data_IF_708686574898
#
_entry.id   IF_708686574898
#
_cell.length_a   1.000
_cell.length_b   1.000
_cell.length_c   1.000
_cell.angle_alpha   90.00
_cell.angle_beta   90.00
_cell.angle_gamma   90.00
#
_symmetry.space_group_name_H-M   'P 1'
#
loop_
_entity.id
_entity.type
_entity.pdbx_description
1 polymer ?
#
# COMPACT_ATOMS: atom_id res chain seq x y z
N UNK A 1 1.22 28.38 4.46
CA UNK A 1 1.16 28.81 6.39
C UNK A 1 2.32 29.01 6.71
N UNK A 2 2.87 30.23 7.22
CA UNK A 2 3.69 30.29 7.56
C UNK A 2 3.79 30.09 9.02
N UNK A 3 5.00 28.95 9.87
CA UNK A 3 4.87 28.35 11.13
C UNK A 3 5.52 29.70 11.92
N UNK A 4 4.98 30.69 12.29
CA UNK A 4 6.21 31.20 13.65
C UNK A 4 5.62 30.69 15.13
N UNK A 5 6.80 30.43 15.74
CA UNK A 5 6.79 29.31 16.91
C UNK A 5 5.94 30.83 17.92
N UNK A 6 4.83 30.11 18.89
CA UNK A 6 3.97 30.38 19.45
C UNK A 6 4.78 31.62 20.02
N UNK A 7 6.52 30.82 20.68
CA UNK A 7 6.95 32.38 21.26
C UNK A 7 7.92 33.56 20.71
N UNK A 8 7.87 33.37 19.24
CA UNK A 8 7.90 34.32 18.12
C UNK A 8 6.69 35.50 18.00
N UNK A 9 5.62 34.94 18.22
CA UNK A 9 4.57 36.36 18.53
C UNK A 9 3.94 36.87 19.44
N UNK A 10 4.56 36.75 20.93
CA UNK A 10 5.15 37.53 21.49
C UNK A 10 6.06 38.86 21.89
N UNK A 11 7.07 38.14 21.49
CA UNK A 11 8.61 38.92 20.91
C UNK A 11 7.94 39.99 20.12
N UNK A 12 7.60 39.48 18.82
CA UNK A 12 6.91 40.41 17.89
C UNK A 12 6.14 41.40 17.80
N UNK A 13 5.18 40.99 18.58
CA UNK A 13 4.43 42.18 19.17
C UNK A 13 4.80 43.03 20.07
N UNK A 14 5.82 42.38 20.84
CA UNK A 14 6.56 43.57 21.72
C UNK A 14 7.48 44.36 20.87
N UNK A 15 8.04 43.72 19.83
CA UNK A 15 9.24 44.36 18.92
C UNK A 15 8.04 45.95 18.20
N UNK A 16 7.30 45.39 17.74
CA UNK A 16 6.36 45.60 16.66
C UNK A 16 5.78 47.23 17.44
N UNK A 17 5.64 47.06 18.93
CA UNK A 17 4.90 48.13 19.63
C UNK A 17 6.24 49.60 20.23
N UNK A 18 7.49 48.92 19.82
CA UNK A 18 8.93 49.72 19.99
C UNK A 18 9.75 50.69 19.08
N UNK A 19 9.02 49.94 17.66
CA UNK A 19 8.99 50.99 16.63
C UNK A 19 9.32 49.69 15.07
N UNK A 20 9.24 50.77 13.96
CA UNK A 20 9.41 49.44 12.54
C UNK A 20 10.69 48.79 12.86
N UNK A 21 9.74 47.03 12.82
CA UNK A 21 10.60 46.02 12.90
C UNK A 21 11.01 45.47 11.18
N UNK A 22 12.17 45.22 10.78
CA UNK A 22 11.98 44.39 9.34
C UNK A 22 12.87 42.83 9.86
N UNK A 23 11.75 42.18 9.53
CA UNK A 23 11.76 40.85 9.23
C UNK A 23 12.36 39.73 7.98
N UNK A 24 13.21 39.15 8.27
CA UNK A 24 13.53 38.35 7.63
C UNK A 24 13.18 36.88 7.50
N UNK A 25 12.24 36.86 6.63
CA UNK A 25 11.51 34.86 6.36
C UNK A 25 12.12 34.49 5.58
N UNK A 26 12.74 33.23 6.16
CA UNK A 26 13.35 31.99 4.93
C UNK A 26 11.86 30.98 4.93
N UNK A 27 11.02 31.16 4.08
CA UNK A 27 10.22 29.68 4.32
C UNK A 27 10.93 28.51 3.35
N UNK A 28 10.68 27.34 4.03
CA UNK A 28 10.77 26.05 3.48
C UNK A 28 9.73 25.57 3.08
N UNK A 29 9.18 25.54 1.76
CA UNK A 29 8.23 24.63 1.36
C UNK A 29 7.59 23.69 1.17
N UNK A 30 8.70 22.68 2.31
CA UNK A 30 8.29 21.54 2.56
C UNK A 30 9.63 21.08 3.75
N UNK A 31 8.84 20.78 5.18
CA UNK A 31 10.19 20.44 5.94
C UNK A 31 10.77 19.50 5.77
N UNK A 32 11.57 18.85 5.51
CA UNK A 32 12.29 17.51 5.47
C UNK A 32 12.21 16.59 6.71
N UNK A 33 11.51 17.50 7.86
CA UNK A 33 11.27 16.70 9.35
C UNK A 33 9.91 16.95 9.52
N UNK A 34 9.18 15.89 10.44
CA UNK A 34 8.20 16.11 11.07
C UNK A 34 7.91 15.56 12.15
N UNK A 35 7.29 16.53 13.02
CA UNK A 35 7.16 16.01 14.99
C UNK A 35 5.85 15.65 15.48
N UNK A 36 5.76 14.12 15.68
CA UNK A 36 4.50 13.57 15.76
C UNK A 36 4.43 13.52 17.79
N UNK A 37 4.01 14.23 18.02
CA UNK A 37 3.84 14.60 19.66
C UNK A 37 2.51 14.54 19.98
N UNK A 38 2.67 13.32 21.13
CA UNK A 38 1.46 13.11 21.89
C UNK A 38 1.49 12.54 23.16
N UNK A 39 0.91 13.48 24.20
CA UNK A 39 1.17 13.22 25.48
C UNK A 39 -0.39 13.59 26.27
N UNK A 40 -0.28 12.64 27.31
CA UNK A 40 -1.98 12.37 27.92
C UNK A 40 -1.73 12.49 29.06
N UNK A 41 -2.95 12.29 30.12
CA UNK A 41 -2.71 12.21 31.64
C UNK A 41 -4.13 11.77 31.77
N UNK A 42 -4.21 10.35 32.26
CA UNK A 42 -5.15 9.59 32.96
C UNK A 42 -6.02 10.66 34.52
N UNK A 43 -7.25 10.61 34.09
CA UNK A 43 -8.18 10.80 35.42
C UNK A 43 -8.13 12.17 35.59
N UNK A 44 -7.39 13.32 34.81
CA UNK A 44 -7.02 14.57 35.38
C UNK A 44 -7.05 15.57 34.27
N UNK A 45 -7.51 16.90 34.05
CA UNK A 45 -7.35 17.84 33.34
C UNK A 45 -5.89 18.13 33.10
N UNK A 46 -5.11 18.34 32.44
CA UNK A 46 -3.68 18.59 32.42
C UNK A 46 -3.20 19.99 32.93
N UNK A 47 -3.56 20.80 34.35
CA UNK A 47 -3.48 21.75 34.50
C UNK A 47 -1.86 22.11 35.33
N UNK A 48 -1.49 22.63 34.85
CA UNK A 48 0.03 23.37 35.26
C UNK A 48 1.12 22.30 34.45
N UNK A 49 0.87 21.33 33.84
CA UNK A 49 1.98 20.26 33.35
C UNK A 49 2.74 21.35 31.85
N UNK A 50 3.78 21.05 31.94
CA UNK A 50 4.65 21.57 31.07
C UNK A 50 5.31 20.42 30.38
N UNK A 51 5.00 19.91 28.66
CA UNK A 51 5.64 18.75 28.24
C UNK A 51 7.70 19.46 27.53
N UNK A 52 7.91 18.08 27.34
CA UNK A 52 9.32 18.58 26.79
C UNK A 52 9.85 17.89 25.69
N UNK A 53 9.78 18.10 24.01
CA UNK A 53 10.26 16.45 23.63
C UNK A 53 11.98 16.72 22.98
N UNK A 54 11.73 15.58 22.90
CA UNK A 54 13.64 15.44 22.69
C UNK A 54 13.84 14.77 21.72
N UNK A 55 14.37 15.30 20.63
CA UNK A 55 14.71 14.48 19.27
C UNK A 55 15.55 12.57 19.59
N UNK A 56 16.25 12.93 19.96
CA UNK A 56 17.11 12.00 20.72
C UNK A 56 16.27 10.90 21.66
N UNK A 57 15.42 11.52 22.22
CA UNK A 57 14.30 10.44 22.89
C UNK A 57 12.68 9.99 22.02
N UNK A 58 13.38 10.35 20.94
CA UNK A 58 11.87 9.68 19.70
C UNK A 58 12.04 8.79 19.15
N UNK A 59 11.09 8.19 18.17
CA UNK A 59 11.75 7.08 16.99
C UNK A 59 11.84 8.10 16.05
N UNK A 60 12.05 7.59 14.97
CA UNK A 60 12.64 7.65 13.77
C UNK A 60 11.57 7.01 12.99
N UNK A 61 10.67 7.93 12.12
CA UNK A 61 10.43 7.18 11.07
C UNK A 61 10.63 7.23 9.53
N UNK A 62 11.56 7.18 8.48
CA UNK A 62 11.82 7.62 7.03
C UNK A 62 10.97 7.04 6.49
N UNK A 63 10.45 8.38 5.52
CA UNK A 63 9.15 7.78 4.64
C UNK A 63 9.33 8.09 3.41
N UNK A 64 10.12 7.93 2.09
CA UNK A 64 10.28 7.34 1.07
C UNK A 64 8.92 7.57 0.54
N UNK A 65 8.54 8.40 -0.26
CA UNK A 65 7.31 8.64 -1.08
C UNK A 65 7.49 8.67 -2.48
N UNK A 66 6.84 7.47 -3.21
CA UNK A 66 6.96 7.28 -4.69
C UNK A 66 5.89 7.98 -5.21
N UNK A 67 6.16 8.59 -6.49
CA UNK A 67 5.24 8.84 -7.49
C UNK A 67 6.07 8.63 -8.67
N UNK A 68 5.34 8.10 -9.59
CA UNK A 68 5.35 7.62 -10.93
C UNK A 68 4.61 8.87 -12.14
N UNK A 69 3.84 9.96 -11.36
CA UNK A 69 3.17 10.78 -12.18
C UNK A 69 3.92 12.00 -12.56
N UNK A 70 3.87 12.88 -13.85
CA UNK A 70 4.76 13.56 -13.81
C UNK A 70 4.32 15.33 -13.01
N UNK A 71 3.83 15.74 -12.22
CA UNK A 71 3.27 16.80 -12.09
C UNK A 71 3.59 16.14 -10.09
N UNK A 72 3.79 17.59 -9.50
CA UNK A 72 4.67 17.28 -8.27
C UNK A 72 3.29 18.15 -7.52
N UNK A 73 2.22 17.38 -6.81
CA UNK A 73 1.53 18.12 -5.68
C UNK A 73 2.15 17.79 -4.07
N UNK A 74 1.46 18.61 -3.30
CA UNK A 74 1.68 18.34 -1.85
C UNK A 74 0.80 17.72 -1.68
N UNK A 75 0.72 16.22 -0.77
CA UNK A 75 -0.23 15.45 -0.37
C UNK A 75 -0.24 15.62 1.27
N UNK A 76 -1.20 15.50 2.00
CA UNK A 76 -1.01 15.30 3.30
C UNK A 76 -0.49 13.71 3.65
N UNK A 77 0.30 13.76 5.01
CA UNK A 77 0.58 12.41 5.25
C UNK A 77 -0.11 12.53 6.95
N UNK A 78 -1.09 12.31 7.34
CA UNK A 78 -1.69 12.72 8.33
C UNK A 78 -1.69 11.32 9.37
N UNK A 79 -1.22 11.43 10.63
CA UNK A 79 -0.99 10.74 11.64
C UNK A 79 -2.18 10.75 12.87
N UNK A 80 -2.54 9.43 12.95
CA UNK A 80 -3.61 8.67 14.30
C UNK A 80 -2.69 8.28 14.99
N UNK A 81 -3.34 8.65 16.12
CA UNK A 81 -3.29 7.70 17.37
C UNK A 81 -4.64 6.65 17.41
N UNK A 82 -4.24 5.30 17.47
CA UNK A 82 -5.47 4.48 17.45
C UNK A 82 -5.70 3.77 19.12
N UNK A 83 -6.13 4.11 19.57
CA UNK A 83 -7.14 3.74 21.27
C UNK A 83 -8.09 3.13 21.24
N UNK A 84 -8.45 1.80 22.06
CA UNK A 84 -9.18 0.77 21.79
C UNK A 84 -10.81 1.35 21.60
N UNK A 85 -10.92 2.59 21.90
CA UNK A 85 -12.11 3.35 22.04
C UNK A 85 -12.31 4.76 21.07
N UNK A 86 -11.01 5.28 20.75
CA UNK A 86 -11.27 6.66 20.46
C UNK A 86 -10.40 6.83 19.12
N UNK A 87 -10.56 7.47 18.28
CA UNK A 87 -9.78 8.01 16.82
C UNK A 87 -9.84 9.36 17.43
N UNK A 88 -8.01 9.42 18.00
CA UNK A 88 -7.72 11.00 18.52
C UNK A 88 -7.54 11.45 16.72
N UNK A 89 -7.71 13.38 16.62
CA UNK A 89 -7.54 13.57 15.47
C UNK A 89 -6.02 14.47 15.40
N UNK A 90 -5.43 13.84 13.89
CA UNK A 90 -4.79 14.72 12.93
C UNK A 90 -3.53 15.34 13.41
N UNK A 91 -2.23 14.87 13.62
CA UNK A 91 -1.44 15.55 13.10
C UNK A 91 -0.82 15.31 11.71
N UNK A 92 -1.41 16.63 10.32
CA UNK A 92 -0.88 16.35 9.47
C UNK A 92 0.24 16.82 9.24
N UNK A 93 1.51 16.28 8.10
CA UNK A 93 2.08 17.26 7.67
C UNK A 93 2.16 17.44 6.04
N UNK A 94 2.37 18.20 5.54
CA UNK A 94 2.73 18.00 3.45
C UNK A 94 3.97 17.80 3.62
N UNK A 95 3.94 16.66 2.38
CA UNK A 95 4.95 16.13 1.58
C UNK A 95 4.92 16.24 0.34
N UNK A 96 5.93 16.24 -0.74
CA UNK A 96 6.03 16.59 -1.83
C UNK A 96 6.86 15.23 -2.81
N UNK A 97 5.87 14.25 -2.96
CA UNK A 97 6.27 13.05 -4.15
C UNK A 97 6.75 13.75 -5.21
N UNK A 98 7.96 12.76 -5.54
CA UNK A 98 8.70 12.08 -5.52
C UNK A 98 9.16 12.78 -4.11
N UNK A 99 9.87 11.95 -3.08
CA UNK A 99 10.69 12.50 -2.22
C UNK A 99 10.79 12.03 -1.21
N UNK A 100 11.23 12.36 0.09
CA UNK A 100 11.33 11.20 1.37
C UNK A 100 11.43 12.57 2.98
N UNK A 101 10.59 12.03 3.71
CA UNK A 101 10.52 13.03 5.09
C UNK A 101 10.97 11.87 6.11
N UNK A 102 11.26 12.97 7.18
CA UNK A 102 11.87 12.18 8.33
C UNK A 102 10.98 12.38 9.76
N UNK A 103 9.81 11.47 9.63
CA UNK A 103 9.44 11.91 10.93
C UNK A 103 9.53 11.43 12.61
N UNK A 104 10.10 12.41 13.37
CA UNK A 104 10.33 12.03 15.09
C UNK A 104 8.63 11.75 15.78
N UNK A 105 8.55 10.48 16.36
CA UNK A 105 7.65 10.23 16.42
C UNK A 105 7.61 9.75 18.28
N UNK A 106 6.64 9.75 19.18
CA UNK A 106 6.09 9.51 20.02
C UNK A 106 6.31 8.05 20.34
N UNK A 107 7.96 7.86 21.30
CA UNK A 107 7.98 5.76 22.09
C UNK A 107 6.40 5.59 22.15
N UNK A 108 6.36 4.37 21.55
CA UNK A 108 5.29 3.41 23.02
C UNK A 108 3.67 4.03 22.56
N UNK A 109 3.99 5.19 21.88
CA UNK A 109 2.26 5.41 21.04
C UNK A 109 1.77 4.80 19.78
N UNK A 110 0.38 4.10 20.06
CA UNK A 110 -0.01 3.06 18.71
C UNK A 110 -0.20 4.11 17.23
N UNK A 111 0.97 4.70 16.63
CA UNK A 111 0.31 5.56 15.64
C UNK A 111 0.36 4.89 14.83
N UNK A 112 -0.59 5.18 13.80
CA UNK A 112 -1.24 4.63 12.64
C UNK A 112 -1.20 5.49 11.29
N UNK A 113 -0.31 5.63 10.27
CA UNK A 113 -0.14 6.72 9.16
C UNK A 113 -1.51 6.77 7.95
N UNK A 114 -1.65 7.78 7.15
CA UNK A 114 -1.90 7.94 5.83
C UNK A 114 -1.46 8.66 4.99
N UNK A 115 -1.71 8.35 3.74
CA UNK A 115 -1.64 9.15 2.93
C UNK A 115 -2.37 8.91 1.60
N UNK A 116 -2.86 10.38 1.17
CA UNK A 116 -3.12 9.87 -0.28
C UNK A 116 -2.93 9.52 -1.41
N UNK A 117 -3.01 8.80 -2.55
CA UNK A 117 -3.21 8.99 -4.18
C UNK A 117 -3.72 9.54 -4.49
N UNK A 118 -3.43 10.84 -5.18
CA UNK A 118 -3.99 12.02 -6.13
C UNK A 118 -4.03 11.64 -7.91
N UNK A 119 -5.01 12.16 -8.13
CA UNK A 119 -5.11 12.64 -9.32
C UNK A 119 -4.85 13.90 -9.50
N UNK A 120 -3.84 15.08 -10.50
CA UNK A 120 -4.59 16.19 -11.09
C UNK A 120 -5.44 16.30 -11.87
N UNK A 121 -6.42 16.94 -11.74
CA UNK A 121 -7.58 17.45 -12.91
C UNK A 121 -6.95 18.67 -13.33
N UNK A 122 -6.45 18.77 -14.29
CA UNK A 122 -5.94 19.46 -15.72
C UNK A 122 -6.22 21.19 -15.55
N UNK A 123 -8.11 21.45 -14.83
CA UNK A 123 -8.71 22.65 -14.43
C UNK A 123 -8.99 23.19 -13.27
N UNK A 124 -8.32 22.37 -12.29
CA UNK A 124 -8.62 22.53 -10.72
C UNK A 124 -7.29 22.28 -9.86
N UNK A 125 -6.35 23.28 -9.39
CA UNK A 125 -5.30 23.16 -8.14
C UNK A 125 -5.61 22.35 -7.58
N UNK A 126 -6.55 21.72 -7.08
CA UNK A 126 -7.24 20.48 -6.17
C UNK A 126 -7.01 19.20 -6.80
N UNK A 127 -5.55 18.54 -6.62
CA UNK A 127 -5.67 17.24 -6.58
C UNK A 127 -6.57 16.36 -5.89
N UNK A 128 -7.54 15.38 -7.29
CA UNK A 128 -9.06 14.50 -6.58
C UNK A 128 -8.43 13.33 -5.55
N UNK A 129 -8.36 12.85 -4.70
CA UNK A 129 -7.97 11.80 -3.74
C UNK A 129 -8.60 10.63 -4.78
N UNK A 130 -7.45 9.53 -5.46
CA UNK A 130 -7.96 8.19 -6.02
C UNK A 130 -8.07 7.52 -5.22
N UNK A 131 -7.02 7.36 -3.55
CA UNK A 131 -7.00 6.30 -3.09
C UNK A 131 -6.53 6.76 -2.00
N UNK A 132 -6.29 6.17 -0.76
CA UNK A 132 -5.57 6.26 0.40
C UNK A 132 -5.02 4.82 0.72
N UNK A 133 -3.84 5.28 0.97
CA UNK A 133 -2.43 4.40 1.68
C UNK A 133 -2.63 4.29 3.46
N UNK A 134 -3.05 3.07 4.31
CA UNK A 134 -3.44 3.37 5.57
C UNK A 134 -1.64 2.66 5.96
N UNK A 135 -1.51 2.86 7.14
CA UNK A 135 -0.36 1.62 8.23
C UNK A 135 -1.34 0.74 8.89
N UNK A 136 -1.13 -0.38 9.29
CA UNK A 136 -1.53 -0.79 10.55
C UNK A 136 -1.07 -0.02 12.10
N UNK A 137 -1.39 0.71 13.18
CA UNK A 137 -1.32 0.89 14.30
C UNK A 137 0.22 0.08 15.00
N UNK A 138 1.27 1.33 15.03
CA UNK A 138 2.31 0.62 15.50
C UNK A 138 2.65 1.36 16.50
N UNK A 139 3.73 0.75 17.63
CA UNK A 139 4.21 1.45 18.49
C UNK A 139 5.88 0.99 18.50
N UNK A 140 6.01 2.54 18.31
CA UNK A 140 7.55 2.48 17.64
C UNK A 140 8.94 2.72 19.27
N UNK A 141 9.75 1.44 19.38
CA UNK A 141 10.63 1.74 20.48
C UNK A 141 11.17 3.40 20.26
N UNK A 142 11.63 3.61 21.54
CA UNK A 142 12.80 4.89 21.98
C UNK A 142 14.22 4.45 21.03
N UNK A 143 14.49 4.98 20.11
CA UNK A 143 15.88 5.68 19.38
C UNK A 143 15.66 4.31 18.19
N UNK A 144 14.64 4.01 18.20
CA UNK A 144 13.86 3.01 16.86
C UNK A 144 14.14 3.45 15.50
N UNK A 145 14.50 3.60 14.58
CA UNK A 145 14.65 4.16 13.34
C UNK A 145 14.13 2.75 12.04
N UNK A 146 13.34 3.28 11.50
CA UNK A 146 12.46 2.61 10.66
C UNK A 146 12.22 3.32 9.40
N UNK A 147 12.12 2.37 8.22
CA UNK A 147 11.83 2.65 6.98
C UNK A 147 10.53 2.80 6.88
N UNK A 148 9.33 3.24 5.94
CA UNK A 148 7.94 2.98 6.12
C UNK A 148 8.09 3.57 4.22
N UNK A 149 7.86 2.98 3.58
CA UNK A 149 8.13 3.71 1.89
C UNK A 149 6.35 3.65 1.82
N UNK A 150 5.86 4.84 1.01
CA UNK A 150 4.51 5.17 0.33
C UNK A 150 4.50 4.80 -0.95
N UNK A 151 3.69 4.33 -1.84
CA UNK A 151 3.49 4.60 -3.26
C UNK A 151 4.44 3.67 -3.79
N UNK A 152 5.04 2.64 -3.04
CA UNK A 152 6.63 2.12 -3.97
C UNK A 152 5.92 0.99 -4.37
N UNK A 153 5.60 0.74 -6.08
CA UNK A 153 5.02 0.25 -7.18
C UNK A 153 6.17 -1.54 -6.62
N UNK A 154 5.97 -2.70 -7.78
CA UNK A 154 4.45 -3.01 -8.12
C UNK A 154 2.91 -2.66 -7.72
N UNK A 155 2.14 -2.60 -8.07
CA UNK A 155 0.49 -2.47 -7.77
C UNK A 155 -0.28 -3.79 -8.13
N UNK A 156 -0.55 -4.48 -6.93
CA UNK A 156 -1.24 -5.75 -7.33
C UNK A 156 -2.35 -5.88 -5.66
N UNK A 157 -2.68 -6.57 -5.64
CA UNK A 157 -3.74 -7.37 -4.52
C UNK A 157 -2.78 -7.10 -3.17
N UNK A 158 -3.27 -7.16 -2.00
CA UNK A 158 -2.00 -7.56 -0.59
C UNK A 158 -3.19 -8.13 0.42
N UNK A 159 -2.74 -9.68 0.24
CA UNK A 159 -3.90 -11.05 1.53
C UNK A 159 -3.31 -10.64 2.65
N UNK A 160 -1.71 -9.75 2.44
CA UNK A 160 -1.16 -10.44 4.24
C UNK A 160 -1.78 -9.54 5.34
N UNK A 161 -3.31 -8.86 5.01
CA UNK A 161 -4.01 -8.12 5.59
C UNK A 161 -5.32 -8.24 5.92
N UNK A 162 -6.41 -8.01 6.96
CA UNK A 162 -7.21 -8.20 7.16
C UNK A 162 -8.32 -7.04 6.82
N UNK A 163 -9.93 -7.07 6.71
CA UNK A 163 -10.68 -6.19 6.69
C UNK A 163 -11.84 -6.17 7.97
N UNK A 164 -12.01 -5.23 8.11
CA UNK A 164 -13.39 -5.35 9.30
C UNK A 164 -14.97 -5.47 8.87
N UNK A 165 -15.52 -6.16 9.61
CA UNK A 165 -17.07 -6.38 9.00
C UNK A 165 -18.04 -5.20 9.62
N UNK A 166 -19.30 -5.76 9.52
CA UNK A 166 -20.05 -4.81 9.86
C UNK A 166 -20.54 -4.32 11.19
N UNK A 167 -20.25 -5.75 12.32
CA UNK A 167 -20.12 -5.84 13.60
C UNK A 167 -18.79 -5.30 14.29
N UNK A 168 -17.74 -4.74 13.46
CA UNK A 168 -16.27 -4.42 13.77
C UNK A 168 -15.52 -5.59 13.58
N UNK A 169 -15.90 -6.78 13.78
CA UNK A 169 -15.06 -7.94 13.65
C UNK A 169 -13.97 -7.67 12.81
N UNK A 170 -12.62 -8.90 13.24
CA UNK A 170 -11.71 -9.05 12.19
C UNK A 170 -12.14 -9.76 11.38
N UNK A 171 -11.97 -9.64 9.77
CA UNK A 171 -12.43 -10.98 8.83
C UNK A 171 -11.10 -10.96 7.57
N UNK A 172 -11.33 -12.23 7.35
CA UNK A 172 -10.05 -12.48 5.97
C UNK A 172 -10.56 -11.81 5.09
N UNK A 173 -9.86 -11.30 3.46
CA UNK A 173 -10.22 -10.69 2.69
C UNK A 173 -11.13 -11.61 1.60
N UNK A 174 -11.20 -13.03 1.67
CA UNK A 174 -11.10 -14.34 1.29
C UNK A 174 -11.54 -15.44 1.61
N UNK A 175 -12.89 -15.38 2.13
CA UNK A 175 -13.30 -16.50 3.40
C UNK A 175 -14.64 -17.02 2.65
N UNK A 176 -14.54 -18.40 2.71
CA UNK A 176 -16.04 -19.39 2.75
C UNK A 176 -17.12 -19.71 4.26
N UNK A 177 -18.52 -19.12 3.89
CA UNK A 177 -19.16 -19.68 5.33
C UNK A 177 -20.52 -20.14 4.79
N UNK A 178 -20.13 -21.32 5.40
CA UNK A 178 -21.04 -22.38 4.86
C UNK A 178 -20.94 -22.34 3.44
N UNK A 179 -21.93 -22.43 2.46
CA UNK A 179 -22.19 -22.45 1.57
C UNK A 179 -22.09 -20.88 0.65
N UNK A 180 -21.30 -20.11 1.04
CA UNK A 180 -21.58 -18.68 0.73
C UNK A 180 -19.37 -18.42 0.68
N UNK A 181 -19.23 -17.88 -0.37
CA UNK A 181 -18.15 -17.40 -0.58
C UNK A 181 -17.95 -15.88 -0.32
N UNK A 182 -17.53 -15.16 0.68
CA UNK A 182 -17.40 -13.71 0.61
C UNK A 182 -16.09 -13.08 0.03
N UNK A 183 -16.09 -12.27 -0.88
CA UNK A 183 -14.71 -11.64 -0.98
C UNK A 183 -14.14 -10.03 -1.00
N UNK A 184 -13.71 -9.62 -0.54
CA UNK A 184 -13.33 -8.28 -0.36
C UNK A 184 -11.69 -7.76 -0.76
N UNK A 185 -11.03 -8.04 -2.03
CA UNK A 185 -10.53 -8.19 -2.22
C UNK A 185 -9.65 -6.77 -2.92
N UNK A 186 -8.59 -6.06 -2.56
CA UNK A 186 -7.68 -4.97 -2.84
C UNK A 186 -7.52 -5.60 -4.54
N UNK A 187 -7.17 -4.45 -5.37
CA UNK A 187 -6.43 -5.19 -6.49
C UNK A 187 -5.59 -3.95 -7.07
N UNK A 188 -5.13 -3.03 -6.01
CA UNK A 188 -4.48 -1.69 -6.54
C UNK A 188 -3.90 -1.29 -5.29
N UNK A 189 -2.99 -2.28 -4.69
CA UNK A 189 -2.11 -2.62 -3.32
C UNK A 189 -1.16 -2.15 -3.60
N UNK A 190 0.21 -2.21 -3.10
CA UNK A 190 1.11 -2.93 -2.77
C UNK A 190 1.66 -3.02 -0.66
N UNK A 191 2.45 -4.23 -1.32
CA UNK A 191 2.47 -5.62 -0.20
C UNK A 191 4.13 -5.86 0.02
N UNK A 192 5.00 -5.68 0.71
CA UNK A 192 4.11 -5.02 2.57
C UNK A 192 4.33 -3.94 2.76
N UNK A 193 3.45 -3.30 3.91
CA UNK A 193 3.56 -2.70 4.82
C UNK A 193 2.81 -1.29 5.03
N UNK A 194 2.18 -0.62 4.03
CA UNK A 194 1.09 -0.09 3.86
C UNK A 194 -0.30 -0.14 3.03
N UNK A 195 -1.37 0.36 4.00
CA UNK A 195 -2.41 -0.19 2.83
C UNK A 195 -2.88 0.79 1.31
N UNK A 196 -4.30 0.28 0.84
CA UNK A 196 -4.61 0.07 -0.64
C UNK A 196 -4.32 1.58 -1.64
N UNK A 197 -4.60 1.52 -2.40
CA UNK A 197 -5.85 2.40 -3.27
C UNK A 197 -6.88 2.29 -2.38
N UNK A 198 -7.19 2.35 -1.22
CA UNK A 198 -8.63 1.93 -0.57
C UNK A 198 -9.20 0.89 -0.84
N UNK A 199 -9.78 1.04 -1.32
CA UNK A 199 -11.55 0.28 -1.46
C UNK A 199 -11.57 0.42 -3.38
N UNK A 200 -12.94 -0.68 -3.75
CA UNK A 200 -13.31 -0.44 -5.02
C UNK A 200 -14.06 0.62 -4.86
N UNK A 201 -13.56 1.63 -5.98
CA UNK A 201 -14.43 2.81 -5.86
C UNK A 201 -14.79 2.86 -7.94
N UNK A 202 -16.51 2.52 -7.43
CA UNK A 202 -17.13 2.07 -8.70
C UNK A 202 -17.29 3.11 -9.58
N UNK A 203 -16.93 4.69 -9.16
CA UNK A 203 -16.33 5.96 -9.92
C UNK A 203 -15.45 5.75 -11.27
N UNK A 204 -14.63 4.73 -11.01
CA UNK A 204 -13.05 4.83 -11.10
C UNK A 204 -12.53 3.32 -11.81
N UNK A 205 -12.68 2.53 -10.73
CA UNK A 205 -12.68 0.97 -11.05
C UNK A 205 -13.50 0.37 -11.96
N UNK A 206 -12.70 -0.33 -12.69
CA UNK A 206 -13.30 -1.21 -13.56
C UNK A 206 -12.73 -2.91 -13.56
N UNK A 207 -13.80 -3.63 -13.93
CA UNK A 207 -13.49 -5.21 -14.27
C UNK A 207 -14.18 -6.19 -13.76
N UNK A 208 -13.79 -7.32 -13.26
CA UNK A 208 -14.80 -8.61 -13.01
C UNK A 208 -13.85 -9.10 -11.93
N UNK A 209 -15.13 -10.11 -11.06
CA UNK A 209 -14.51 -11.29 -10.67
C UNK A 209 -15.46 -12.53 -11.13
N UNK A 210 -15.11 -13.35 -11.48
CA UNK A 210 -15.55 -14.59 -11.94
C UNK A 210 -14.98 -16.02 -11.22
N UNK A 211 -16.15 -16.58 -10.60
CA UNK A 211 -15.76 -17.78 -9.73
C UNK A 211 -16.26 -19.16 -10.82
N UNK A 212 -15.30 -19.81 -10.94
CA UNK A 212 -15.07 -21.52 -11.36
C UNK A 212 -14.70 -22.72 -10.46
N UNK A 213 -15.86 -23.77 -10.84
CA UNK A 213 -15.00 -24.92 -10.05
C UNK A 213 -15.38 -26.12 -11.36
N UNK A 214 -14.09 -26.73 -11.54
CA UNK A 214 -13.76 -27.93 -12.18
C UNK A 214 -14.23 -27.34 -13.62
N UNK A 215 -13.85 -26.59 -13.98
CA UNK A 215 -13.49 -25.91 -15.06
C UNK A 215 -14.92 -24.85 -15.66
N UNK A 216 -16.08 -25.22 -14.49
CA UNK A 216 -17.57 -24.86 -15.25
C UNK A 216 -17.71 -23.03 -14.06
N UNK A 217 -18.39 -22.48 -14.51
CA UNK A 217 -17.96 -20.78 -14.82
C UNK A 217 -20.38 -21.34 -13.28
N UNK A 218 -19.45 -20.64 -11.83
CA UNK A 218 -20.61 -20.81 -10.69
C UNK A 218 -20.70 -19.03 -10.38
N UNK A 219 -19.89 -18.33 -10.39
CA UNK A 219 -20.16 -16.97 -10.48
C UNK A 219 -19.61 -16.07 -10.61
N UNK A 220 -20.10 -14.77 -11.59
CA UNK A 220 -19.36 -14.14 -11.95
C UNK A 220 -20.25 -12.60 -11.71
N UNK A 221 -19.65 -11.30 -11.55
CA UNK A 221 -19.91 -10.15 -11.57
C UNK A 221 -19.16 -9.15 -12.18
N UNK A 222 -19.53 -7.63 -12.49
CA UNK A 222 -18.58 -6.81 -12.94
C UNK A 222 -18.05 -5.80 -12.02
N UNK A 223 -17.67 -6.65 -10.97
CA UNK A 223 -16.90 -5.57 -10.03
C UNK A 223 -15.63 -6.26 -9.48
N UNK A 224 -14.55 -5.88 -9.52
CA UNK A 224 -13.32 -6.31 -9.24
C UNK A 224 -12.91 -6.30 -7.81
N UNK A 225 -12.83 -8.47 -7.46
CA UNK A 225 -12.23 -8.36 -6.31
C UNK A 225 -13.39 -8.30 -5.34
N UNK A 226 -14.91 -7.89 -5.34
CA UNK A 226 -15.74 -8.11 -4.57
C UNK A 226 -16.69 -9.03 -4.91
N UNK A 227 -17.04 -10.24 -4.58
CA UNK A 227 -18.02 -10.56 -4.83
C UNK A 227 -18.73 -11.47 -3.37
N UNK A 228 -20.15 -12.17 -3.45
CA UNK A 228 -20.49 -12.72 -2.63
C UNK A 228 -21.30 -13.98 -3.62
N UNK A 229 -20.75 -15.28 -3.69
CA UNK A 229 -20.96 -16.23 -4.48
C UNK A 229 -21.78 -17.61 -4.00
N UNK A 230 -22.54 -18.60 -4.39
CA UNK A 230 -23.09 -19.46 -3.80
C UNK A 230 -21.57 -20.66 -4.18
N UNK A 231 -21.32 -21.30 -2.85
CA UNK A 231 -20.67 -22.44 -3.30
C UNK A 231 -21.49 -23.85 -2.88
N UNK A 232 -21.28 -25.00 -3.91
CA UNK A 232 -21.78 -26.32 -3.47
C UNK A 232 -21.15 -26.90 -2.06
N UNK A 233 -21.86 -27.42 -1.26
CA UNK A 233 -21.37 -27.68 0.05
C UNK A 233 -20.06 -28.72 -0.24
N UNK A 234 -20.03 -29.85 -1.03
CA UNK A 234 -19.30 -30.53 -1.25
C UNK A 234 -17.62 -30.04 -1.28
N UNK A 235 -16.84 -30.80 -1.01
CA UNK A 235 -15.29 -30.61 -1.11
C UNK A 235 -14.74 -30.25 -3.01
N UNK A 236 -14.26 -29.16 -3.53
CA UNK A 236 -14.02 -28.98 -5.12
C UNK A 236 -13.06 -28.15 -5.21
N UNK A 237 -12.31 -28.24 -6.07
CA UNK A 237 -11.27 -27.38 -7.00
C UNK A 237 -12.07 -26.22 -7.44
N UNK A 238 -11.44 -25.07 -7.09
CA UNK A 238 -12.24 -23.67 -7.31
C UNK A 238 -10.89 -22.94 -8.36
N UNK A 239 -11.79 -21.87 -9.26
CA UNK A 239 -10.63 -20.92 -10.12
C UNK A 239 -10.83 -19.98 -9.59
N UNK A 240 -10.65 -19.05 -9.05
CA UNK A 240 -10.61 -17.53 -8.82
C UNK A 240 -10.06 -16.57 -9.83
N UNK A 241 -10.98 -15.49 -10.65
CA UNK A 241 -10.13 -15.18 -11.36
C UNK A 241 -10.75 -13.85 -11.41
N UNK A 242 -9.83 -12.38 -11.06
CA UNK A 242 -10.17 -10.66 -11.11
C UNK A 242 -9.50 -10.64 -11.81
N UNK A 243 -10.28 -9.21 -12.49
CA UNK A 243 -10.00 -8.85 -13.59
C UNK A 243 -9.74 -7.60 -13.09
N UNK A 244 -8.89 -6.41 -12.97
CA UNK A 244 -8.89 -5.06 -12.80
C UNK A 244 -8.53 -4.21 -13.25
N UNK A 245 -8.80 -3.05 -14.18
CA UNK A 245 -8.72 -1.67 -14.49
C UNK A 245 -9.26 -0.19 -13.97
N UNK A 246 -8.75 0.43 -14.22
CA UNK A 246 -9.55 1.84 -13.76
C UNK A 246 -9.18 2.71 -14.68
N UNK A 247 -9.83 3.91 -14.79
CA UNK A 247 -10.48 4.79 -15.56
C UNK A 247 -9.91 5.84 -15.07
N UNK A 248 -8.88 6.13 -14.86
CA UNK A 248 -7.83 7.18 -14.56
C UNK A 248 -6.76 7.69 -15.22
N UNK A 249 -7.20 9.27 -16.24
CA UNK A 249 -6.03 9.41 -16.51
C UNK A 249 -4.65 9.86 -16.24
N UNK A 250 -3.78 9.65 -16.34
CA UNK A 250 -2.22 9.96 -16.23
C UNK A 250 -1.74 9.00 -15.07
N UNK A 251 -2.83 8.09 -13.97
CA UNK A 251 -2.06 7.10 -13.40
C UNK A 251 -1.26 6.05 -14.44
N UNK A 252 0.14 6.16 -14.55
CA UNK A 252 1.10 5.52 -15.43
C UNK A 252 1.34 4.02 -15.25
N UNK A 253 0.67 3.60 -13.50
CA UNK A 253 1.37 1.99 -13.57
C UNK A 253 -0.03 1.05 -12.82
N UNK A 254 0.19 -0.19 -13.25
CA UNK A 254 -0.81 -1.22 -13.22
C UNK A 254 -1.90 -0.33 -13.84
N UNK A 255 -1.75 -0.30 -14.50
CA UNK A 255 -3.26 -0.03 -15.57
C UNK A 255 -4.47 -1.14 -16.28
N UNK A 256 -3.75 -2.08 -15.16
CA UNK A 256 -4.64 -3.86 -15.71
C UNK A 256 -3.59 -4.95 -14.83
N UNK A 257 -4.62 -5.00 -13.65
CA UNK A 257 -4.32 -6.54 -12.81
C UNK A 257 -5.25 -7.09 -13.24
N UNK A 258 -4.72 -8.53 -13.61
CA UNK A 258 -4.85 -9.71 -13.85
C UNK A 258 -4.51 -10.81 -12.21
N UNK A 259 -5.70 -11.49 -11.76
CA UNK A 259 -5.16 -12.21 -10.46
C UNK A 259 -6.02 -13.67 -10.74
N UNK A 260 -5.44 -14.77 -10.69
CA UNK A 260 -5.82 -16.09 -11.05
C UNK A 260 -5.43 -17.05 -9.49
N UNK A 261 -6.07 -17.37 -9.06
CA UNK A 261 -6.06 -18.05 -7.95
C UNK A 261 -6.48 -19.66 -8.34
N UNK A 262 -6.07 -20.40 -7.83
CA UNK A 262 -6.63 -22.28 -7.84
C UNK A 262 -6.58 -22.77 -6.36
N UNK A 263 -7.26 -23.35 -6.03
CA UNK A 263 -7.26 -23.76 -4.04
C UNK A 263 -8.25 -24.64 -4.33
N UNK A 264 -8.31 -25.48 -2.77
CA UNK A 264 -9.20 -26.42 -2.79
C UNK A 264 -10.28 -25.88 -1.69
N UNK A 265 -11.26 -25.86 -1.50
CA UNK A 265 -12.64 -25.28 -0.56
C UNK A 265 -13.66 -26.66 -0.22
N UNK A 266 -14.13 -26.78 0.71
CA UNK A 266 -15.22 -27.84 1.25
C UNK A 266 -16.29 -26.53 2.25
N UNK A 267 -17.45 -26.80 2.22
CA UNK A 267 -18.31 -26.48 3.35
C UNK A 267 -17.95 -26.93 4.74
N UNK A 268 -17.05 -28.03 4.78
CA UNK A 268 -17.08 -28.59 6.09
C UNK A 268 -15.63 -27.89 6.62
N UNK A 269 -14.96 -27.35 6.23
CA UNK A 269 -13.68 -26.43 6.25
C UNK A 269 -14.27 -24.55 6.04
N UNK A 270 -15.38 -24.17 6.34
CA UNK A 270 -15.29 -22.64 6.55
C UNK A 270 -14.27 -21.94 7.02
N UNK A 271 -14.17 -20.71 6.74
CA UNK A 271 -13.12 -19.96 7.20
C UNK A 271 -12.33 -19.24 5.79
N UNK A 272 -11.05 -18.67 6.28
CA UNK A 272 -10.63 -18.02 5.32
C UNK A 272 -9.86 -19.09 4.15
N UNK A 273 -10.07 -18.71 2.71
CA UNK A 273 -9.26 -19.28 1.46
C UNK A 273 -8.16 -18.98 1.90
N UNK A 274 -7.69 -20.55 1.01
CA UNK A 274 -6.05 -20.40 0.96
C UNK A 274 -5.29 -19.95 -0.17
N UNK A 275 -5.79 -18.32 -0.52
CA UNK A 275 -5.18 -17.99 -1.24
C UNK A 275 -3.44 -17.30 -1.22
N UNK A 276 -3.22 -17.12 -2.02
CA UNK A 276 -1.81 -16.63 -2.23
C UNK A 276 -1.48 -15.89 -2.78
N UNK A 277 -0.10 -14.77 -2.20
CA UNK A 277 -0.12 -13.54 -2.16
C UNK A 277 1.18 -13.45 -2.83
N UNK A 278 1.25 -12.29 -3.93
CA UNK A 278 2.28 -12.42 -4.83
C UNK A 278 3.43 -10.67 -4.03
N UNK A 279 4.22 -10.53 -3.27
CA UNK A 279 4.51 -9.39 -2.88
C UNK A 279 6.04 -9.49 -3.43
N UNK A 280 6.20 -7.64 -4.15
CA UNK A 280 7.64 -7.49 -4.74
C UNK A 280 8.88 -6.82 -3.83
N UNK A 281 9.43 -6.79 -3.96
CA UNK A 281 10.92 -6.07 -2.97
C UNK A 281 11.75 -5.86 -4.67
N UNK A 282 11.77 -4.75 -5.39
CA UNK A 282 12.40 -4.22 -6.36
C UNK A 282 12.77 -2.95 -6.34
N UNK A 283 14.12 -3.15 -6.12
CA UNK A 283 14.88 -1.58 -6.15
C UNK A 283 15.09 -0.81 -6.93
N UNK A 284 13.13 0.27 -7.06
CA UNK A 284 12.56 1.19 -7.99
C UNK A 284 13.37 2.72 -6.79
N UNK A 285 13.14 3.27 -8.25
CA UNK A 285 13.45 4.78 -7.47
C UNK A 285 12.28 5.21 -7.11
N UNK A 286 12.34 6.91 -6.51
CA UNK A 286 10.98 7.31 -6.08
C UNK A 286 10.14 7.79 -7.09
N UNK A 287 10.30 7.52 -8.52
CA UNK A 287 9.11 7.58 -9.52
C UNK A 287 8.80 6.58 -9.69
N UNK A 288 9.17 5.37 -8.82
CA UNK A 288 9.06 3.73 -9.53
C UNK A 288 9.62 3.36 -10.74
N UNK A 289 11.01 3.80 -11.16
CA UNK A 289 11.17 3.43 -12.24
C UNK A 289 12.62 2.64 -11.80
N UNK A 290 13.20 1.96 -12.47
CA UNK A 290 14.23 1.00 -12.48
C UNK A 290 15.26 1.52 -14.32
N UNK A 291 16.74 1.76 -13.88
CA UNK A 291 17.03 1.81 -15.50
C UNK A 291 16.58 0.93 -16.50
N UNK A 292 16.86 1.84 -17.60
CA UNK A 292 16.48 0.83 -19.22
C UNK A 292 18.27 0.58 -19.14
N UNK A 293 17.64 -0.79 -19.92
CA UNK A 293 18.99 -1.44 -20.73
C UNK A 293 19.57 -2.36 -19.61
N UNK A 294 19.39 -1.67 -18.21
CA UNK A 294 20.11 -2.76 -17.43
C UNK A 294 19.24 -4.17 -17.25
N UNK A 295 19.94 -5.23 -16.32
CA UNK A 295 19.44 -6.21 -15.62
C UNK A 295 18.76 -5.95 -14.59
N UNK A 296 17.49 -5.72 -13.43
CA UNK A 296 17.19 -5.27 -12.34
C UNK A 296 16.95 -6.56 -11.72
N UNK A 297 17.85 -6.30 -10.48
CA UNK A 297 17.88 -7.30 -9.33
C UNK A 297 17.02 -7.24 -8.39
N UNK A 298 16.48 -7.98 -7.59
CA UNK A 298 15.68 -7.78 -6.51
C UNK A 298 14.94 -9.26 -5.84
N UNK A 299 13.93 -9.21 -5.09
CA UNK A 299 13.29 -10.02 -4.56
C UNK A 299 11.40 -10.26 -4.59
N UNK A 300 11.19 -11.85 -4.81
CA UNK A 300 9.78 -11.66 -4.31
C UNK A 300 9.60 -12.88 -3.60
N UNK A 301 8.17 -12.58 -2.64
CA UNK A 301 7.93 -13.31 -1.85
C UNK A 301 6.18 -13.73 -1.74
N UNK A 302 6.48 -15.16 -1.57
CA UNK A 302 4.73 -15.59 -1.59
C UNK A 302 4.13 -15.85 -0.17
N UNK A 303 3.48 -14.77 -0.15
CA UNK A 303 2.30 -14.83 1.48
C UNK A 303 1.38 -15.46 1.57
N UNK A 304 0.80 -16.19 2.30
CA UNK A 304 -1.02 -16.66 2.49
C UNK A 304 -1.37 -15.22 2.81
N UNK A 305 -2.77 -15.78 3.06
CA UNK A 305 -3.75 -14.82 3.03
C UNK A 305 -3.91 -14.65 4.51
N UNK A 306 -3.99 -13.69 5.29
CA UNK A 306 -4.19 -13.80 6.89
C UNK A 306 -5.32 -14.89 7.46
N UNK A 307 -4.80 -16.15 8.04
CA UNK A 307 -5.96 -16.48 8.67
C UNK A 307 -5.73 -18.46 7.91
N UNK A 308 -5.10 -18.23 6.78
CA UNK A 308 -5.47 -19.76 5.94
C UNK A 308 -4.24 -20.38 6.76
N UNK A 309 -4.48 -21.47 6.12
CA UNK A 309 -3.40 -22.99 6.65
C UNK A 309 -2.24 -22.72 5.85
N UNK A 310 -1.40 -22.16 6.78
CA UNK A 310 0.19 -22.02 6.26
C UNK A 310 0.76 -23.08 5.37
N UNK A 311 1.26 -23.11 4.15
CA UNK A 311 2.07 -24.25 3.49
C UNK A 311 3.64 -23.98 3.01
N UNK A 312 4.10 -24.78 2.65
CA UNK A 312 5.49 -24.22 1.86
C UNK A 312 5.56 -24.09 0.26
N UNK A 313 5.95 -23.02 -0.29
CA UNK A 313 5.90 -22.43 -1.38
C UNK A 313 7.10 -23.57 -2.33
N UNK A 314 6.35 -24.16 -3.27
CA UNK A 314 7.38 -25.22 -4.07
C UNK A 314 7.74 -24.56 -5.38
N UNK A 315 7.22 -23.51 -5.94
CA UNK A 315 7.86 -23.31 -7.28
C UNK A 315 7.14 -21.40 -7.03
N UNK A 316 8.47 -20.90 -7.86
CA UNK A 316 7.91 -19.39 -8.17
C UNK A 316 8.66 -19.27 -9.69
N UNK A 317 7.89 -18.49 -10.76
CA UNK A 317 8.00 -18.08 -11.70
C UNK A 317 8.21 -16.81 -11.88
N UNK A 318 8.94 -15.79 -12.97
CA UNK A 318 8.33 -14.61 -13.12
C UNK A 318 8.92 -14.52 -14.37
N UNK A 319 7.81 -13.23 -14.95
CA UNK A 319 8.39 -13.16 -16.44
C UNK A 319 7.83 -11.60 -16.53
N UNK A 320 8.58 -11.15 -17.87
CA UNK A 320 8.69 -9.90 -18.04
C UNK A 320 8.23 -9.39 -19.53
N UNK A 321 7.51 -8.26 -19.19
CA UNK A 321 7.37 -7.78 -20.64
C UNK A 321 7.44 -6.22 -20.74
N UNK A 322 8.37 -5.96 -22.04
CA UNK A 322 8.35 -4.50 -22.18
C UNK A 322 7.12 -4.16 -23.51
N UNK A 323 6.28 -4.86 -23.88
CA UNK A 323 5.35 -4.35 -24.69
C UNK A 323 3.46 -4.72 -24.22
N UNK A 324 3.34 -4.21 -22.85
CA UNK A 324 2.23 -4.67 -22.19
C UNK A 324 1.79 -5.85 -22.16
N UNK A 325 2.48 -6.44 -22.15
CA UNK A 325 2.29 -8.32 -21.95
C UNK A 325 1.81 -8.89 -23.50
N UNK A 326 2.23 -8.41 -24.54
CA UNK A 326 2.20 -9.36 -25.58
C UNK A 326 3.10 -10.29 -26.16
N UNK A 327 4.52 -10.09 -25.55
CA UNK A 327 5.93 -10.75 -25.29
C UNK A 327 6.06 -11.19 -24.29
N UNK A 328 6.76 -12.27 -23.50
CA UNK A 328 7.02 -12.49 -22.43
C UNK A 328 8.92 -13.32 -21.79
N UNK A 329 9.39 -12.64 -21.27
CA UNK A 329 10.46 -12.85 -21.44
C UNK A 329 10.66 -13.68 -19.69
N UNK A 330 11.49 -14.65 -19.62
CA UNK A 330 11.80 -15.15 -18.28
C UNK A 330 12.76 -14.46 -17.34
N UNK A 331 12.31 -14.31 -16.51
CA UNK A 331 13.61 -13.81 -15.56
C UNK A 331 14.02 -15.34 -14.51
N UNK A 332 15.15 -15.28 -14.21
CA UNK A 332 15.88 -15.85 -13.42
C UNK A 332 15.48 -15.49 -11.94
N UNK A 333 15.17 -16.95 -11.13
CA UNK A 333 14.34 -17.37 -9.96
C UNK A 333 15.29 -18.27 -9.12
N UNK A 334 15.42 -17.68 -8.11
CA UNK A 334 16.19 -18.58 -7.43
C UNK A 334 15.66 -18.65 -5.53
N UNK A 335 15.99 -19.27 -4.94
CA UNK A 335 15.31 -19.57 -3.75
C UNK A 335 16.41 -18.92 -2.82
N UNK A 336 16.03 -17.98 -2.04
CA UNK A 336 16.36 -17.44 -0.95
C UNK A 336 16.35 -17.51 0.33
N UNK A 337 15.65 -18.56 0.87
CA UNK A 337 15.15 -19.01 2.66
C UNK A 337 13.98 -18.71 2.21
N UNK A 338 13.43 -18.17 3.25
CA UNK A 338 11.69 -17.49 2.61
C UNK A 338 11.18 -17.01 1.52
N UNK A 339 12.20 -16.17 0.78
CA UNK A 339 12.57 -15.74 -0.53
C UNK A 339 12.71 -15.74 -1.73
N UNK A 340 12.67 -15.36 -2.85
CA UNK A 340 12.93 -16.11 -4.15
C UNK A 340 13.87 -14.79 -4.74
N UNK A 341 15.21 -14.93 -4.81
CA UNK A 341 16.24 -13.54 -5.78
C UNK A 341 15.41 -13.60 -6.76
N UNK A 342 15.23 -12.78 -7.90
CA UNK A 342 15.10 -12.61 -8.94
C UNK A 342 16.21 -11.39 -10.20
N UNK A 343 16.09 -11.79 -10.98
CA UNK A 343 16.82 -11.28 -11.92
C UNK A 343 16.22 -11.20 -13.67
N UNK A 344 15.55 -10.14 -13.35
CA UNK A 344 14.73 -9.37 -14.67
C UNK A 344 15.72 -9.45 -16.01
N UNK A 345 15.66 -9.48 -16.79
CA UNK A 345 16.65 -9.24 -17.94
C UNK A 345 16.18 -8.34 -18.59
N UNK A 346 16.90 -7.37 -19.18
CA UNK A 346 16.89 -6.22 -19.23
C UNK A 346 16.27 -5.80 -20.49
N UNK A 347 15.32 -5.21 -20.88
CA UNK A 347 14.44 -4.92 -22.12
C UNK A 347 15.29 -3.90 -22.74
N UNK A 348 14.42 -4.06 -24.24
CA UNK A 348 15.39 -3.25 -25.39
C UNK A 348 15.10 -1.46 -24.92
N UNK A 349 16.01 -1.06 -25.62
CA UNK A 349 15.88 0.50 -25.38
C UNK A 349 14.94 1.03 -26.00
N UNK A 350 14.49 2.30 -25.32
CA UNK A 350 13.19 2.80 -25.97
C UNK A 350 11.81 2.59 -25.16
N UNK A 351 12.45 1.71 -24.43
CA UNK A 351 10.69 1.02 -23.67
C UNK A 351 10.63 1.89 -22.56
N UNK A 352 9.49 2.25 -22.00
CA UNK A 352 8.76 3.09 -20.78
C UNK A 352 8.25 2.63 -19.63
N UNK A 353 7.78 1.20 -19.74
CA UNK A 353 7.24 0.62 -18.93
C UNK A 353 8.14 -1.26 -18.62
N UNK A 354 7.51 -1.62 -17.85
CA UNK A 354 8.03 -3.17 -17.93
C UNK A 354 6.13 -3.44 -17.46
N UNK A 355 5.91 -4.71 -17.92
CA UNK A 355 5.03 -5.19 -16.88
C UNK A 355 5.42 -7.04 -16.71
N UNK A 356 5.00 -7.48 -15.39
CA UNK A 356 5.40 -8.27 -14.53
C UNK A 356 3.90 -9.48 -14.56
N UNK A 357 4.24 -10.79 -15.29
CA UNK A 357 3.50 -12.09 -14.65
C UNK A 357 4.21 -12.73 -13.79
N UNK A 358 3.71 -13.30 -12.52
CA UNK A 358 4.00 -14.36 -11.59
C UNK A 358 3.39 -15.63 -11.38
N UNK A 359 3.94 -16.70 -10.91
CA UNK A 359 2.79 -17.72 -10.82
C UNK A 359 3.92 -18.25 -9.71
N UNK A 360 2.72 -18.84 -8.80
CA UNK A 360 3.66 -19.46 -7.31
C UNK A 360 2.70 -20.50 -7.49
N UNK A 361 3.13 -21.47 -6.78
CA UNK A 361 2.28 -22.81 -6.23
C UNK A 361 3.26 -22.97 -4.96
N UNK A 362 1.95 -23.64 -4.24
CA UNK A 362 2.25 -24.02 -2.78
C UNK A 362 3.07 -25.68 -2.92
N UNK A 363 2.56 -26.42 -1.42
CA UNK A 363 2.93 -27.60 -1.07
C UNK A 363 1.51 -28.70 -0.85
N UNK A 364 0.18 -27.47 -0.86
CA UNK A 364 -0.98 -28.11 -0.95
C UNK A 364 -1.84 -28.06 -2.84
N UNK A 365 -0.96 -27.73 -3.53
CA UNK A 365 -1.35 -27.55 -4.75
C UNK A 365 -1.95 -25.97 -5.03
N UNK A 366 -1.92 -25.29 -4.32
CA UNK A 366 -2.76 -23.59 -4.53
C UNK A 366 -1.76 -23.21 -5.10
N UNK A 367 -2.27 -22.27 -6.31
CA UNK A 367 -1.26 -22.02 -7.37
C UNK A 367 -2.36 -20.22 -7.34
N UNK A 368 -1.01 -19.35 -7.55
CA UNK A 368 -1.63 -17.56 -8.09
C UNK A 368 -0.86 -17.56 -9.47
N UNK A 369 -1.50 -17.07 -10.26
CA UNK A 369 -1.20 -16.58 -11.17
C UNK A 369 -1.42 -15.26 -11.32
N UNK A 370 -0.23 -14.07 -11.27
CA UNK A 370 -0.85 -12.15 -11.31
C UNK A 370 -0.27 -11.89 -12.29
N UNK A 371 -0.85 -11.38 -13.10
CA UNK A 371 -0.70 -10.31 -14.30
C UNK A 371 -0.39 -8.69 -14.18
N UNK A 372 0.84 -7.94 -14.07
CA UNK A 372 0.74 -6.81 -13.41
C UNK A 372 1.02 -5.92 -14.70
N UNK A 373 0.27 -5.31 -15.53
CA UNK A 373 0.39 -4.31 -16.71
C UNK A 373 0.70 -3.20 -16.64
N UNK A 374 2.29 -2.85 -16.41
CA UNK A 374 3.06 -1.67 -16.31
C UNK A 374 3.20 -1.74 -14.97
N UNK A 375 3.80 -2.84 -14.23
CA UNK A 375 4.19 -2.60 -13.03
C UNK A 375 5.25 -1.84 -12.11
N UNK A 376 6.27 -1.40 -13.73
CA UNK A 376 6.94 -0.20 -12.92
C UNK A 376 7.57 0.43 -14.04
N UNK A 377 8.20 2.00 -13.92
CA UNK A 377 8.50 2.85 -15.13
C UNK A 377 10.09 2.23 -15.37
N UNK A 378 10.61 2.72 -16.86
CA UNK A 378 12.17 2.56 -16.89
C UNK A 378 12.82 4.03 -17.06
N UNK A 379 13.82 4.45 -16.97
CA UNK A 379 14.67 5.26 -17.30
C UNK A 379 16.11 5.15 -17.60
#
# INVERSE_FOLDING_TARGET
MIWAHYLDRLDLQEALAAGPVSLRIRGIATSPHGYLTYHQVEDQLPAGITWSDRRDRMATVVTPLHDAQPHRSARPLTAYVMTDRVYLPNLTTEVRPPGSTTLYVTPGVPFAFETMATWPITADPRDVPVGWQTSKPRRFERGERTEMPWLKAPYGPALSTTTTGTEGETLPLAYRSGDKLNLNLPMFTNSPGTGRRGWYDPGTDTGSTTLSRDGKRIGHNDVPGIAGFDLPAGPGRYELTVDAGYRLPGWPLATRVTEKWSFTSSGERAGPLPLLDVEYDLPLDLTNAAPAGKELTGAVQVAQQVGAERTGITSVRLEVSYDDGAIWQRAVVDRDGPRWSVRIPAGASGREFASLRTTATDTAGNKVTETLVRAYRLT
#
